data_IF_143852449668
#
_entry.id   IF_143852449668
#
_cell.length_a   1.000
_cell.length_b   1.000
_cell.length_c   1.000
_cell.angle_alpha   90.00
_cell.angle_beta   90.00
_cell.angle_gamma   90.00
#
_symmetry.space_group_name_H-M   'P 1'
#
loop_
_entity.id
_entity.type
_entity.pdbx_description
1 polymer ?
#
# COMPACT_ATOMS: atom_id res chain seq x y z
N UNK A 1 -20.60 -9.77 -14.16
CA UNK A 1 -22.19 -9.94 -13.86
C UNK A 1 -22.09 -8.95 -12.37
N UNK A 2 -23.28 -7.95 -12.71
CA UNK A 2 -23.65 -7.04 -11.44
C UNK A 2 -24.95 -7.57 -10.40
N UNK A 3 -24.52 -7.98 -9.27
CA UNK A 3 -25.56 -8.82 -8.08
C UNK A 3 -26.10 -7.94 -7.19
N UNK A 4 -26.92 -7.59 -6.45
CA UNK A 4 -27.48 -7.28 -5.28
C UNK A 4 -27.40 -8.32 -4.35
N UNK A 5 -25.89 -8.18 -3.10
CA UNK A 5 -25.90 -9.12 -1.93
C UNK A 5 -25.74 -8.57 -0.66
N UNK A 6 -25.78 -9.31 0.03
CA UNK A 6 -25.60 -8.84 1.94
C UNK A 6 -24.55 -8.28 1.75
N UNK A 7 -24.22 -7.21 2.87
CA UNK A 7 -22.76 -6.71 3.02
C UNK A 7 -21.75 -7.73 3.39
N UNK A 8 -22.39 -8.58 4.21
CA UNK A 8 -20.87 -9.72 5.00
C UNK A 8 -20.91 -10.34 3.68
N UNK A 9 -21.65 -11.00 2.76
CA UNK A 9 -21.10 -11.36 1.57
C UNK A 9 -20.23 -10.87 0.25
N UNK A 10 -20.72 -9.45 0.08
CA UNK A 10 -19.69 -8.87 -0.21
C UNK A 10 -18.52 -8.79 0.37
N UNK A 11 -18.36 -8.55 1.06
CA UNK A 11 -16.58 -8.33 2.05
C UNK A 11 -16.13 -9.48 2.40
N UNK A 12 -16.57 -10.68 2.06
CA UNK A 12 -15.89 -11.98 2.13
C UNK A 12 -15.21 -12.23 0.65
N UNK A 13 -16.14 -11.90 0.02
CA UNK A 13 -15.72 -11.83 -1.40
C UNK A 13 -14.64 -12.50 -2.17
N UNK A 14 -13.22 -11.80 -1.63
CA UNK A 14 -11.94 -12.19 -1.59
C UNK A 14 -11.10 -13.42 -0.72
N UNK A 15 -12.07 -13.08 0.03
CA UNK A 15 -11.27 -14.23 0.96
C UNK A 15 -10.49 -15.25 0.40
N UNK A 16 -10.85 -16.04 -0.75
CA UNK A 16 -10.12 -16.96 -1.53
C UNK A 16 -9.25 -16.88 -2.18
N UNK A 17 -8.74 -15.67 -1.92
CA UNK A 17 -7.17 -14.94 -2.44
C UNK A 17 -6.45 -15.16 -1.36
N UNK A 18 -6.62 -15.38 -0.55
CA UNK A 18 -6.06 -14.83 1.05
C UNK A 18 -5.87 -15.82 1.87
N UNK A 19 -5.62 -17.17 1.79
CA UNK A 19 -4.91 -18.03 2.72
C UNK A 19 -4.46 -17.94 3.74
N UNK A 20 -4.41 -18.49 4.96
CA UNK A 20 -3.72 -18.45 5.80
C UNK A 20 -2.52 -19.22 6.18
N UNK A 21 -1.87 -18.22 6.59
CA UNK A 21 -0.21 -19.25 6.91
C UNK A 21 0.51 -19.19 4.90
N UNK A 22 -0.08 -18.65 3.96
CA UNK A 22 0.75 -18.91 2.64
C UNK A 22 1.58 -17.53 2.47
N UNK A 23 2.77 -18.15 1.85
CA UNK A 23 4.23 -16.90 2.28
C UNK A 23 3.20 -15.68 1.32
N UNK A 24 3.63 -14.24 1.65
CA UNK A 24 3.16 -13.00 0.53
C UNK A 24 4.31 -12.30 0.73
N UNK A 25 4.86 -11.31 -0.11
CA UNK A 25 5.19 -9.98 0.14
C UNK A 25 4.32 -9.66 -1.41
N UNK A 26 4.17 -7.93 -0.62
CA UNK A 26 3.66 -7.13 -1.11
C UNK A 26 4.07 -5.79 -1.74
N UNK A 27 3.89 -4.35 -2.24
CA UNK A 27 4.47 -3.33 -2.52
C UNK A 27 2.86 -2.61 -2.48
N UNK A 28 3.35 -1.41 -2.16
CA UNK A 28 1.92 -0.20 -3.09
C UNK A 28 2.62 0.85 -3.54
N UNK A 29 1.56 1.61 -4.38
CA UNK A 29 2.22 2.73 -5.38
C UNK A 29 0.98 3.80 -5.04
N UNK A 30 0.85 4.83 -5.11
CA UNK A 30 -0.28 5.65 -5.54
C UNK A 30 0.18 6.49 -7.01
N UNK A 31 -0.31 6.80 -7.73
CA UNK A 31 -0.69 7.40 -8.97
C UNK A 31 -1.81 8.18 -9.01
N UNK A 32 -0.90 9.35 -9.23
CA UNK A 32 -2.37 10.66 -9.73
C UNK A 32 -3.19 10.39 -10.92
N UNK A 33 -2.41 9.60 -12.06
CA UNK A 33 -3.01 9.14 -13.40
C UNK A 33 -1.98 8.06 -13.58
N UNK A 34 -3.02 6.64 -13.88
CA UNK A 34 -2.74 5.48 -14.80
C UNK A 34 -2.10 5.83 -15.98
N UNK A 35 -0.82 6.40 -16.45
CA UNK A 35 -0.51 6.32 -17.51
C UNK A 35 -0.25 5.32 -19.29
N UNK A 36 -0.91 5.36 -20.36
CA UNK A 36 -0.49 4.28 -20.89
C UNK A 36 0.76 3.45 -20.65
N UNK A 37 2.48 4.36 -20.47
CA UNK A 37 3.41 3.68 -19.56
C UNK A 37 3.58 2.95 -18.23
N UNK A 38 2.30 3.49 -17.66
CA UNK A 38 2.49 2.60 -16.48
C UNK A 38 1.39 1.11 -16.68
N UNK A 39 0.64 1.33 -17.64
CA UNK A 39 0.08 0.40 -17.57
C UNK A 39 0.81 -0.80 -18.55
N UNK A 40 1.61 0.03 -19.71
CA UNK A 40 2.41 -1.06 -20.36
C UNK A 40 3.68 -1.84 -19.58
N UNK A 41 4.12 -1.25 -18.50
CA UNK A 41 5.02 -1.65 -17.53
C UNK A 41 3.97 -2.79 -16.20
N UNK A 42 2.75 -2.21 -16.28
CA UNK A 42 2.04 -3.47 -15.21
C UNK A 42 1.85 -4.88 -16.20
N UNK A 43 1.42 -4.74 -17.55
CA UNK A 43 1.14 -5.39 -18.47
C UNK A 43 2.07 -6.72 -18.25
N UNK A 44 3.50 -5.61 -18.40
CA UNK A 44 4.52 -6.77 -18.66
C UNK A 44 4.93 -7.23 -17.86
N UNK A 45 4.94 -6.67 -16.00
CA UNK A 45 4.92 -7.92 -14.96
C UNK A 45 3.91 -8.77 -15.10
N UNK A 46 2.62 -8.33 -14.90
CA UNK A 46 2.00 -9.35 -15.00
C UNK A 46 2.11 -10.59 -15.59
N UNK A 47 2.59 -10.55 -17.26
CA UNK A 47 3.04 -11.96 -18.19
C UNK A 47 4.33 -12.22 -17.77
N UNK A 48 4.98 -12.11 -16.82
CA UNK A 48 6.34 -12.48 -15.92
C UNK A 48 5.64 -13.04 -14.75
N UNK A 49 4.79 -12.51 -14.03
CA UNK A 49 4.61 -13.26 -12.62
C UNK A 49 5.09 -14.40 -12.16
N UNK A 50 5.74 -14.50 -11.11
CA UNK A 50 6.69 -16.41 -10.97
C UNK A 50 5.78 -17.19 -10.64
N UNK A 51 4.41 -16.71 -10.28
CA UNK A 51 3.45 -17.50 -9.66
C UNK A 51 1.64 -17.31 -10.33
N UNK A 52 0.99 -17.99 -10.35
CA UNK A 52 -0.49 -18.04 -10.75
C UNK A 52 -1.39 -17.12 -9.71
N UNK A 53 -0.72 -16.68 -8.41
CA UNK A 53 -1.08 -16.09 -7.17
C UNK A 53 -1.00 -14.63 -6.97
N UNK A 54 0.11 -14.22 -8.09
CA UNK A 54 0.37 -13.35 -7.91
C UNK A 54 -0.91 -12.40 -8.41
N UNK A 55 -1.51 -10.99 -7.58
CA UNK A 55 -1.96 -10.13 -8.13
C UNK A 55 -1.62 -8.96 -8.16
N UNK A 56 -2.20 -7.94 -9.41
CA UNK A 56 -2.23 -6.73 -9.44
C UNK A 56 -3.47 -5.76 -8.88
N UNK A 57 -3.75 -5.31 -7.89
CA UNK A 57 -5.14 -4.77 -7.54
C UNK A 57 -4.45 -3.03 -7.52
N UNK A 58 -5.52 -2.70 -8.79
CA UNK A 58 -5.76 -1.64 -8.84
C UNK A 58 -7.25 -0.63 -7.85
N UNK A 59 -6.83 0.06 -6.81
CA UNK A 59 -7.85 0.95 -6.20
C UNK A 59 -7.52 2.01 -6.47
N UNK A 60 -9.26 2.39 -6.83
CA UNK A 60 -9.53 4.00 -7.32
C UNK A 60 -10.27 4.92 -5.98
N UNK A 61 -9.12 5.90 -5.42
CA UNK A 61 -9.23 6.64 -4.38
C UNK A 61 -10.22 8.19 -5.16
N UNK A 62 -10.87 8.33 -4.45
CA UNK A 62 -11.56 9.88 -4.52
C UNK A 62 -13.03 9.23 -3.64
N UNK A 63 -14.16 10.32 -4.65
CA UNK A 63 -15.43 10.45 -4.26
C UNK A 63 -15.45 10.77 -2.91
N UNK A 64 -16.67 10.59 -1.83
CA UNK A 64 -16.15 11.31 -0.49
C UNK A 64 -15.13 11.43 0.47
N UNK A 65 -14.41 10.51 0.33
CA UNK A 65 -13.12 10.41 0.61
C UNK A 65 -11.94 11.56 0.56
N UNK A 66 -11.97 12.08 -0.74
CA UNK A 66 -11.49 13.29 -1.42
C UNK A 66 -12.03 14.53 -1.13
N UNK A 67 -13.04 14.55 -0.23
CA UNK A 67 -13.65 15.99 -0.07
C UNK A 67 -13.44 16.67 1.35
N UNK A 68 -12.93 15.33 2.22
CA UNK A 68 -12.32 15.75 3.51
C UNK A 68 -10.91 16.73 3.02
N UNK A 69 -10.74 17.83 4.52
CA UNK A 69 -9.45 18.10 4.31
C UNK A 69 -8.36 17.31 4.65
N UNK A 70 -6.88 17.40 4.07
CA UNK A 70 -6.04 16.47 4.49
C UNK A 70 -5.32 16.94 5.71
N UNK A 71 -5.78 17.79 6.65
CA UNK A 71 -5.34 18.14 8.00
C UNK A 71 -7.09 17.27 8.72
N UNK A 72 -7.85 16.94 8.32
CA UNK A 72 -8.94 16.80 9.33
C UNK A 72 -9.03 15.54 10.15
N UNK A 73 -8.01 14.87 9.40
CA UNK A 73 -7.35 13.27 10.17
C UNK A 73 -5.95 13.20 10.12
N UNK A 74 -5.71 11.92 10.97
CA UNK A 74 -4.36 11.45 10.44
C UNK A 74 -3.87 11.31 8.96
N UNK A 75 -4.80 10.73 8.32
CA UNK A 75 -5.04 9.66 6.82
C UNK A 75 -4.71 11.98 6.01
N UNK A 76 -3.65 11.86 5.63
CA UNK A 76 -3.54 13.05 4.38
C UNK A 76 -4.04 13.03 3.43
N UNK A 77 -3.95 12.13 2.29
CA UNK A 77 -3.89 10.95 0.63
C UNK A 77 -5.12 11.56 0.40
N UNK A 78 -6.20 12.52 0.39
CA UNK A 78 -7.36 13.15 -0.27
C UNK A 78 -7.66 13.23 -1.62
N UNK A 79 -6.33 13.26 -2.61
CA UNK A 79 -6.67 13.35 -4.34
C UNK A 79 -6.93 12.50 -4.41
N UNK A 80 -7.91 12.96 -5.10
CA UNK A 80 -8.07 11.94 -6.58
C UNK A 80 -6.78 11.00 -7.09
N UNK A 81 -6.88 9.78 -7.38
CA UNK A 81 -5.94 8.64 -7.50
C UNK A 81 -6.12 7.09 -7.51
N UNK A 82 -5.33 6.79 -7.84
CA UNK A 82 -5.39 5.60 -7.94
C UNK A 82 -4.17 4.65 -7.18
N UNK A 83 -4.56 3.57 -6.29
CA UNK A 83 -3.62 2.95 -5.42
C UNK A 83 -3.18 1.86 -6.19
N UNK A 84 -2.37 1.15 -6.42
CA UNK A 84 -1.52 -0.13 -6.61
C UNK A 84 -1.58 -0.91 -5.32
N UNK A 85 -1.51 -2.17 -5.31
CA UNK A 85 -1.37 -3.36 -4.44
C UNK A 85 -0.79 -4.02 -5.28
N UNK A 86 0.61 -4.60 -5.66
CA UNK A 86 1.58 -5.64 -6.16
C UNK A 86 1.33 -6.76 -4.89
N UNK A 87 1.00 -7.78 -4.96
CA UNK A 87 0.75 -8.88 -4.20
C UNK A 87 1.54 -10.18 -4.87
N UNK A 88 2.26 -10.80 -4.70
CA UNK A 88 3.29 -11.80 -4.72
C UNK A 88 2.90 -12.84 -3.96
N UNK A 89 2.32 -14.34 -4.01
CA UNK A 89 2.36 -15.09 -3.22
C UNK A 89 3.01 -16.42 -3.78
N UNK A 90 3.21 -17.29 -2.84
CA UNK A 90 3.27 -18.85 -3.65
C UNK A 90 3.20 -19.81 -2.31
N UNK A 91 3.45 -20.86 -2.55
CA UNK A 91 3.21 -22.22 -1.83
C UNK A 91 4.43 -22.81 -1.19
N UNK A 92 5.26 -23.05 -2.50
CA UNK A 92 6.68 -23.60 -2.24
C UNK A 92 7.55 -22.31 -1.42
N UNK A 93 8.42 -22.59 -0.65
CA UNK A 93 9.55 -22.05 -0.18
C UNK A 93 10.87 -21.14 -0.79
N UNK A 94 10.55 -22.47 -2.13
CA UNK A 94 12.08 -22.05 -2.88
C UNK A 94 11.43 -20.87 -4.20
N UNK A 95 10.58 -20.84 -4.04
CA UNK A 95 9.72 -19.23 -5.01
C UNK A 95 9.90 -18.28 -4.59
N UNK A 96 10.28 -18.14 -3.16
CA UNK A 96 10.29 -16.78 -2.08
C UNK A 96 11.15 -15.60 -2.55
N UNK A 97 12.24 -16.11 -3.33
CA UNK A 97 13.28 -15.07 -4.08
C UNK A 97 12.85 -14.54 -4.98
N UNK A 98 12.39 -15.34 -6.02
CA UNK A 98 11.39 -15.07 -7.47
C UNK A 98 10.06 -13.96 -7.11
N UNK A 99 9.71 -14.15 -6.19
CA UNK A 99 8.26 -13.72 -6.04
C UNK A 99 8.65 -12.24 -5.29
N UNK A 100 9.76 -11.96 -4.48
CA UNK A 100 10.48 -10.78 -3.68
C UNK A 100 10.74 -10.00 -4.76
N UNK A 101 11.67 -10.90 -5.47
CA UNK A 101 11.99 -10.01 -6.51
C UNK A 101 11.29 -9.37 -7.75
N UNK A 102 10.37 -10.01 -7.99
CA UNK A 102 9.26 -9.86 -8.99
C UNK A 102 8.69 -8.50 -8.22
N UNK A 103 8.29 -8.52 -7.37
CA UNK A 103 7.25 -7.45 -6.57
C UNK A 103 8.32 -5.91 -6.55
N UNK A 104 9.57 -6.20 -6.30
CA UNK A 104 10.54 -5.15 -5.91
C UNK A 104 10.75 -4.62 -7.29
N UNK A 105 11.34 -5.50 -7.85
CA UNK A 105 11.81 -5.23 -9.58
C UNK A 105 10.61 -4.41 -10.65
N UNK A 106 9.21 -4.94 -9.78
CA UNK A 106 8.16 -4.33 -10.51
C UNK A 106 7.62 -2.77 -10.08
N UNK A 107 8.01 -3.03 -8.78
CA UNK A 107 7.75 -1.45 -8.41
C UNK A 107 8.82 -0.67 -8.45
N UNK A 108 10.15 -0.96 -8.88
CA UNK A 108 11.14 0.18 -9.40
C UNK A 108 10.96 0.39 -10.47
N UNK A 109 10.72 -0.16 -11.58
CA UNK A 109 9.95 0.14 -13.02
C UNK A 109 8.83 1.05 -12.79
N UNK A 110 8.40 1.01 -12.23
CA UNK A 110 6.61 2.06 -11.74
C UNK A 110 7.10 3.26 -11.25
N UNK A 111 8.21 3.44 -10.40
CA UNK A 111 9.10 4.88 -9.82
C UNK A 111 8.96 6.24 -10.82
N UNK A 112 9.01 6.01 -11.86
CA UNK A 112 9.08 7.24 -12.74
C UNK A 112 7.00 8.21 -12.96
N UNK A 113 6.59 7.27 -12.64
CA UNK A 113 5.10 7.19 -12.60
C UNK A 113 4.37 7.33 -11.43
N UNK A 114 5.06 7.01 -10.10
CA UNK A 114 4.91 7.17 -9.04
C UNK A 114 4.40 8.58 -8.46
N UNK A 115 3.03 8.60 -7.54
CA UNK A 115 3.03 10.03 -6.91
C UNK A 115 4.08 9.41 -5.38
N UNK A 116 4.68 10.46 -5.08
CA UNK A 116 5.45 10.65 -3.84
C UNK A 116 4.05 10.83 -2.52
N UNK A 117 3.61 9.56 -2.32
CA UNK A 117 2.58 8.95 -1.52
C UNK A 117 2.69 7.72 -0.92
N UNK A 118 2.47 7.35 0.42
CA UNK A 118 1.87 5.94 0.72
C UNK A 118 1.07 5.75 1.21
N UNK A 119 0.58 4.65 1.50
CA UNK A 119 -1.09 4.01 2.41
C UNK A 119 -0.41 3.37 3.56
N UNK A 120 -0.57 3.85 4.45
CA UNK A 120 0.10 2.89 5.75
C UNK A 120 -0.16 1.67 5.77
N UNK A 121 -1.27 1.42 5.75
CA UNK A 121 -1.66 0.27 5.58
C UNK A 121 -1.43 -1.09 4.60
N UNK A 122 -0.82 -0.24 3.71
CA UNK A 122 -0.19 -1.18 2.33
C UNK A 122 1.38 -0.83 2.73
N UNK A 123 2.18 -0.42 3.39
CA UNK A 123 3.42 -0.16 4.08
C UNK A 123 4.23 -1.52 4.25
N UNK A 124 5.26 -2.45 3.70
CA UNK A 124 5.90 -3.38 4.22
C UNK A 124 6.65 -3.24 5.39
N UNK A 125 7.37 -4.15 6.21
CA UNK A 125 8.06 -3.92 7.12
C UNK A 125 9.46 -3.36 6.71
N UNK A 126 9.76 -4.09 5.18
CA UNK A 126 11.23 -3.37 4.81
C UNK A 126 10.86 -1.73 3.96
N UNK A 127 10.02 -1.37 4.07
CA UNK A 127 9.49 0.66 3.86
C UNK A 127 9.23 1.40 4.70
N UNK A 128 9.93 1.15 5.97
CA UNK A 128 9.99 1.69 7.62
C UNK A 128 10.17 3.55 6.82
N UNK A 129 11.30 3.96 5.71
CA UNK A 129 11.70 5.07 5.40
C UNK A 129 10.43 5.75 4.73
N UNK A 130 9.34 4.90 4.29
CA UNK A 130 8.36 5.98 3.31
C UNK A 130 7.02 6.36 4.87
N UNK A 131 7.43 6.00 5.95
CA UNK A 131 6.03 6.01 6.69
C UNK A 131 6.16 8.16 7.01
N UNK A 132 7.36 8.57 6.55
CA UNK A 132 6.97 9.99 6.54
C UNK A 132 6.29 10.42 5.28
N UNK A 133 5.95 9.71 3.93
CA UNK A 133 5.51 9.83 3.24
C UNK A 133 3.71 9.40 3.55
N UNK A 134 3.78 8.43 4.11
CA UNK A 134 2.10 8.00 3.97
C UNK A 134 1.27 8.89 5.08
N UNK A 135 2.27 9.19 6.31
CA UNK A 135 1.40 10.32 7.17
C UNK A 135 1.32 11.98 6.23
N UNK A 136 2.43 12.19 5.12
CA UNK A 136 2.30 13.40 4.56
C UNK A 136 2.48 14.33 5.37
N UNK A 137 1.37 15.45 5.30
CA UNK A 137 1.34 17.10 5.67
C UNK A 137 1.62 17.09 7.75
N UNK A 138 0.70 15.74 7.75
CA UNK A 138 0.05 15.32 9.21
C UNK A 138 1.49 14.95 10.00
N UNK A 139 2.41 14.27 8.86
CA UNK A 139 3.65 13.83 10.32
C UNK A 139 4.01 14.29 11.05
N UNK A 140 4.59 15.97 11.50
CA UNK A 140 4.74 16.18 12.46
C UNK A 140 4.00 17.18 13.05
N UNK A 141 2.39 17.15 12.89
CA UNK A 141 1.52 17.07 14.23
C UNK A 141 1.73 15.80 14.71
N UNK A 142 1.80 14.33 14.39
CA UNK A 142 1.31 13.12 14.93
C UNK A 142 2.59 12.91 15.56
N UNK A 143 3.75 13.68 15.31
CA UNK A 143 5.13 13.59 15.91
C UNK A 143 4.97 14.33 17.47
N UNK A 144 4.01 15.13 17.80
CA UNK A 144 3.88 16.45 18.65
C UNK A 144 2.92 15.45 19.21
N UNK A 145 2.17 14.87 18.53
CA UNK A 145 1.19 13.82 19.57
C UNK A 145 1.41 12.77 20.64
N UNK A 146 2.60 12.11 19.88
CA UNK A 146 3.43 10.98 20.42
C UNK A 146 4.32 11.14 21.05
N UNK A 147 4.85 12.35 21.02
CA UNK A 147 5.68 13.31 22.05
C UNK A 147 4.84 13.40 23.36
N UNK A 148 3.74 13.68 23.37
CA UNK A 148 2.85 14.13 24.45
C UNK A 148 1.93 13.40 24.85
N UNK A 149 1.73 11.93 24.51
CA UNK A 149 1.08 10.96 24.70
C UNK A 149 1.75 9.40 25.33
N UNK A 150 2.62 9.65 24.25
CA UNK A 150 3.91 8.36 23.79
C UNK A 150 5.52 8.53 24.20
N UNK A 151 6.00 9.47 25.29
CA UNK A 151 7.01 9.94 25.13
C UNK A 151 8.19 8.77 25.20
N UNK A 152 8.08 7.76 25.48
CA UNK A 152 9.04 6.69 25.81
C UNK A 152 8.81 5.78 24.59
N UNK A 153 8.48 5.96 23.49
CA UNK A 153 7.75 5.24 22.53
C UNK A 153 7.47 3.60 22.92
N UNK A 154 6.51 3.78 23.79
CA UNK A 154 5.94 2.39 23.95
C UNK A 154 5.18 1.52 22.77
N UNK A 155 4.39 2.15 22.39
CA UNK A 155 3.60 1.56 21.08
C UNK A 155 4.26 2.11 20.00
N UNK A 156 5.55 1.24 19.45
CA UNK A 156 6.13 1.05 18.35
C UNK A 156 6.25 -0.12 17.62
N UNK A 157 4.90 -0.34 17.37
CA UNK A 157 4.71 -1.56 16.48
C UNK A 157 4.45 -0.93 14.66
N UNK A 158 4.55 -1.79 13.57
CA UNK A 158 4.30 -1.12 12.38
C UNK A 158 4.69 -0.05 11.76
N UNK A 159 4.12 0.84 11.63
CA UNK A 159 4.69 2.22 10.97
C UNK A 159 4.81 3.20 12.07
N UNK A 160 5.83 2.84 12.87
CA UNK A 160 5.98 3.98 14.11
C UNK A 160 6.29 5.05 13.60
N UNK A 161 5.42 6.21 14.08
CA UNK A 161 5.97 7.61 14.42
C UNK A 161 6.80 7.70 15.79
N UNK A 162 8.51 7.93 15.35
CA UNK A 162 9.35 7.77 16.64
C UNK A 162 8.78 9.26 16.98
N UNK A 163 9.03 9.69 18.65
CA UNK A 163 9.14 10.74 19.21
C UNK A 163 10.21 11.72 19.22
N UNK A 164 11.35 10.76 19.18
CA UNK A 164 12.75 11.37 19.47
C UNK A 164 13.54 12.09 17.68
N UNK A 165 12.37 12.00 16.34
CA UNK A 165 12.83 12.51 15.77
C UNK A 165 12.69 14.23 15.84
N UNK A 166 13.69 14.71 14.98
CA UNK A 166 13.59 15.98 15.20
C UNK A 166 12.45 16.30 13.87
N UNK A 167 11.70 17.44 13.46
CA UNK A 167 11.21 18.16 12.14
C UNK A 167 12.07 18.43 11.53
#
# INVERSE_FOLDING_TARGET
MIARVPYPVANTGVDWLFERGRPCYWKSAFFSELSDAAIGVLADAFARAPTDKCLLVIERFGGEAARVEPTATAYPHREAGHNLLLISQWTDPADSDAGIAWARTTFDALAPHMADRAYTNYLPADDHDRVRQAFGVNYDRLVELKRRYDPNNLFHLNQNIDPARSS
#
